data_IF_466603179824
#
_entry.id   IF_466603179824
#
_cell.length_a   1.000
_cell.length_b   1.000
_cell.length_c   1.000
_cell.angle_alpha   90.00
_cell.angle_beta   90.00
_cell.angle_gamma   90.00
#
_symmetry.space_group_name_H-M   'P 1'
#
loop_
_entity.id
_entity.type
_entity.pdbx_description
1 polymer ?
#
# COMPACT_ATOMS: atom_id res chain seq x y z
N UNK A 1 29.28 -14.56 -16.30
CA UNK A 1 28.75 -13.84 -16.50
C UNK A 1 26.50 -14.32 -16.43
N UNK A 2 26.46 -14.37 -15.05
CA UNK A 2 25.63 -15.14 -14.65
C UNK A 2 23.99 -15.15 -15.62
N UNK A 3 23.68 -16.67 -15.57
CA UNK A 3 22.53 -16.40 -16.13
C UNK A 3 21.40 -16.63 -14.82
N UNK A 4 20.48 -15.46 -14.17
CA UNK A 4 19.46 -15.38 -13.40
C UNK A 4 18.50 -16.17 -13.96
N UNK A 5 18.17 -17.40 -13.62
CA UNK A 5 17.01 -18.10 -13.38
C UNK A 5 16.06 -17.99 -12.56
N UNK A 6 14.98 -16.98 -12.37
CA UNK A 6 14.05 -16.53 -12.17
C UNK A 6 13.16 -17.63 -11.68
N UNK A 7 13.16 -18.36 -10.32
CA UNK A 7 12.20 -19.47 -10.49
C UNK A 7 11.28 -19.03 -9.46
N UNK A 8 10.08 -18.70 -10.15
CA UNK A 8 8.57 -18.12 -9.81
C UNK A 8 8.17 -19.77 -9.85
N UNK A 9 7.74 -20.01 -8.29
CA UNK A 9 7.47 -21.67 -8.22
C UNK A 9 7.74 -21.87 -6.73
N UNK A 10 7.32 -21.41 -5.87
CA UNK A 10 6.64 -21.88 -4.42
C UNK A 10 5.83 -20.34 -3.69
N UNK A 11 4.84 -20.21 -3.89
CA UNK A 11 3.84 -19.36 -2.88
C UNK A 11 2.62 -20.01 -2.97
N UNK A 12 2.15 -21.21 -3.31
CA UNK A 12 0.56 -21.65 -2.91
C UNK A 12 0.93 -22.33 -1.63
N UNK A 13 1.49 -22.65 -0.95
CA UNK A 13 1.96 -23.65 0.50
C UNK A 13 1.66 -22.61 1.69
N UNK A 14 2.44 -21.49 1.40
CA UNK A 14 2.86 -20.87 2.94
C UNK A 14 1.54 -20.13 3.54
N UNK A 15 0.55 -19.73 2.51
CA UNK A 15 -0.60 -18.97 2.93
C UNK A 15 -1.62 -19.66 3.86
N UNK A 16 -2.09 -21.07 4.11
CA UNK A 16 -2.53 -21.61 5.14
C UNK A 16 -1.51 -21.45 6.54
N UNK A 17 -0.16 -20.58 6.52
CA UNK A 17 0.12 -21.32 7.78
C UNK A 17 0.65 -19.79 8.21
N UNK A 18 0.48 -18.51 7.86
CA UNK A 18 0.39 -17.15 8.00
C UNK A 18 -0.66 -16.44 9.11
N UNK A 19 -2.12 -17.12 8.60
CA UNK A 19 -3.24 -16.13 9.28
C UNK A 19 -3.36 -17.27 11.10
N UNK A 20 -2.65 -18.59 11.24
CA UNK A 20 -2.66 -18.80 12.60
C UNK A 20 -1.80 -17.62 13.65
N UNK A 21 -0.51 -17.63 12.81
CA UNK A 21 0.42 -16.87 13.64
C UNK A 21 0.09 -15.64 14.48
N UNK A 22 -0.69 -14.93 13.69
CA UNK A 22 -1.13 -13.65 14.99
C UNK A 22 -1.49 -13.72 15.89
N UNK A 23 -2.93 -14.72 15.42
CA UNK A 23 -3.73 -15.43 16.65
C UNK A 23 -3.55 -16.01 17.67
N UNK A 24 -2.33 -17.19 17.32
CA UNK A 24 -1.59 -17.49 17.85
C UNK A 24 -0.95 -16.76 19.09
N UNK A 25 -0.08 -15.88 18.48
CA UNK A 25 0.88 -15.08 19.02
C UNK A 25 0.17 -14.10 20.06
N UNK A 26 -1.01 -13.35 19.80
CA UNK A 26 -1.95 -12.82 20.72
C UNK A 26 -1.97 -13.39 22.05
N UNK A 27 -3.04 -14.75 21.95
CA UNK A 27 -3.11 -15.27 22.86
C UNK A 27 -2.27 -16.12 23.31
N UNK A 28 -0.98 -16.41 23.08
CA UNK A 28 0.28 -16.61 23.55
C UNK A 28 0.61 -15.80 24.59
N UNK A 29 0.76 -14.38 23.97
CA UNK A 29 1.34 -13.71 25.01
C UNK A 29 0.19 -12.74 25.74
N UNK A 30 -0.85 -13.06 25.68
CA UNK A 30 -2.19 -12.79 27.03
C UNK A 30 -2.01 -13.70 27.76
N UNK A 31 -1.86 -15.27 27.54
CA UNK A 31 -1.35 -15.98 28.65
C UNK A 31 -0.10 -16.25 29.55
N UNK A 32 1.15 -15.59 28.69
CA UNK A 32 2.52 -15.21 29.35
C UNK A 32 2.04 -13.85 30.39
N UNK A 33 1.63 -12.74 29.89
CA UNK A 33 1.17 -11.89 30.72
C UNK A 33 0.18 -11.84 31.90
N UNK A 34 -0.80 -12.83 31.71
CA UNK A 34 -1.79 -13.79 33.43
C UNK A 34 -0.76 -13.95 33.87
N UNK A 35 0.27 -15.20 33.31
CA UNK A 35 1.20 -15.84 34.52
C UNK A 35 2.52 -15.06 34.85
N UNK A 36 2.62 -14.14 34.69
CA UNK A 36 3.25 -13.04 35.00
C UNK A 36 2.59 -12.42 36.26
N UNK A 37 1.02 -11.84 36.12
CA UNK A 37 -0.01 -11.07 36.84
C UNK A 37 0.17 -12.03 37.62
N UNK A 38 -0.34 -13.43 37.82
CA UNK A 38 -0.84 -14.82 38.70
C UNK A 38 0.96 -14.83 39.99
N UNK A 39 1.73 -14.43 39.13
CA UNK A 39 2.90 -14.87 40.04
C UNK A 39 3.02 -13.52 40.73
N UNK A 40 2.61 -12.91 40.65
CA UNK A 40 2.88 -11.50 41.32
C UNK A 40 1.73 -11.18 42.81
N UNK A 41 0.61 -11.98 42.49
CA UNK A 41 -0.56 -12.36 42.88
C UNK A 41 -0.44 -13.25 44.02
N UNK A 42 0.37 -14.12 44.08
CA UNK A 42 1.18 -15.07 44.68
C UNK A 42 1.97 -14.74 45.86
N UNK A 43 2.42 -13.19 45.74
CA UNK A 43 3.19 -12.76 47.00
C UNK A 43 2.45 -12.05 47.63
N UNK A 44 1.16 -12.21 47.52
CA UNK A 44 0.34 -11.80 49.32
C UNK A 44 -0.33 -10.63 49.10
N UNK A 45 -1.45 -9.90 49.77
CA UNK A 45 -2.05 -9.25 49.57
C UNK A 45 -3.69 -9.40 50.04
N UNK A 46 -4.18 -8.39 50.58
CA UNK A 46 -5.83 -8.49 50.95
C UNK A 46 -6.34 -8.66 49.51
N UNK A 47 -5.62 -7.55 48.62
CA UNK A 47 -6.25 -7.61 46.62
C UNK A 47 -4.93 -7.80 46.17
N UNK A 48 -5.25 -8.12 44.55
CA UNK A 48 -4.16 -8.39 43.81
C UNK A 48 -3.65 -6.38 43.21
N UNK A 49 -4.21 -5.66 43.83
CA UNK A 49 -3.19 -4.53 44.02
C UNK A 49 -1.97 -4.00 44.84
N UNK A 50 -3.04 -5.01 46.07
CA UNK A 50 -1.97 -5.12 47.51
C UNK A 50 -0.77 -5.75 47.15
N UNK A 51 -0.75 -6.78 46.55
CA UNK A 51 0.27 -7.72 46.25
C UNK A 51 1.26 -6.85 45.22
N UNK A 52 0.81 -6.26 44.14
CA UNK A 52 1.02 -5.83 43.24
C UNK A 52 2.38 -4.76 43.87
N UNK A 53 1.61 -3.83 45.21
CA UNK A 53 1.91 -2.61 45.28
C UNK A 53 3.59 -3.32 46.55
N UNK A 54 3.65 -4.29 46.76
CA UNK A 54 3.73 -4.92 47.71
C UNK A 54 5.31 -5.54 47.16
N UNK A 55 5.09 -5.91 46.12
CA UNK A 55 6.18 -6.78 44.92
C UNK A 55 6.95 -5.46 44.17
N UNK A 56 6.50 -3.99 43.58
CA UNK A 56 6.98 -3.17 43.24
C UNK A 56 8.02 -2.47 44.46
N UNK A 57 7.70 -2.33 45.47
CA UNK A 57 8.18 -1.48 46.44
C UNK A 57 9.52 -2.51 46.96
N UNK A 58 9.15 -3.58 46.84
CA UNK A 58 10.41 -4.87 47.40
C UNK A 58 11.57 -4.95 46.18
N UNK A 59 10.81 -4.92 44.70
CA UNK A 59 11.89 -4.57 43.75
C UNK A 59 12.48 -3.42 43.66
N UNK A 60 11.80 -2.36 43.60
CA UNK A 60 12.32 -0.66 43.93
C UNK A 60 13.52 -0.52 45.14
N UNK A 61 13.35 -1.27 46.45
CA UNK A 61 14.28 -1.25 47.15
C UNK A 61 15.84 -2.60 46.72
N UNK A 62 14.89 -3.18 46.25
CA UNK A 62 16.36 -3.96 45.47
C UNK A 62 17.34 -3.12 44.33
N UNK A 63 16.34 -2.83 43.80
CA UNK A 63 17.66 -1.67 42.68
C UNK A 63 17.87 -0.91 43.53
N UNK A 64 17.58 0.02 44.35
CA UNK A 64 18.02 1.25 44.98
C UNK A 64 19.12 0.66 45.85
N UNK A 65 19.44 -0.30 46.25
CA UNK A 65 20.26 -0.88 47.17
C UNK A 65 21.41 -1.81 46.15
N UNK A 66 20.93 -2.10 45.31
CA UNK A 66 21.80 -2.56 44.24
C UNK A 66 22.87 -1.45 43.18
N UNK A 67 22.02 -0.69 43.20
CA UNK A 67 22.74 1.02 42.41
C UNK A 67 23.53 1.75 43.50
N UNK A 68 23.23 1.63 45.03
CA UNK A 68 24.23 2.41 46.04
C UNK A 68 25.23 1.28 45.91
N UNK A 69 25.18 0.01 46.18
CA UNK A 69 26.68 -0.84 46.36
C UNK A 69 27.24 -0.87 44.90
N UNK A 70 26.63 -0.94 43.80
CA UNK A 70 27.23 -0.73 42.43
C UNK A 70 28.53 0.78 42.46
N UNK A 71 27.45 1.83 42.97
CA UNK A 71 28.34 3.10 42.99
C UNK A 71 29.23 3.46 43.56
N UNK A 72 29.59 3.03 44.63
CA UNK A 72 30.68 2.93 45.47
C UNK A 72 31.18 1.80 45.70
N UNK A 73 31.46 0.51 45.25
CA UNK A 73 32.21 -0.64 45.07
C UNK A 73 33.52 0.03 44.21
N UNK A 74 34.06 1.02 43.39
CA UNK A 74 35.24 1.23 43.28
C UNK A 74 35.79 1.93 44.27
N UNK A 75 34.95 3.02 44.90
CA UNK A 75 35.29 4.57 45.54
C UNK A 75 35.45 4.34 46.82
N UNK A 76 35.00 2.90 47.56
CA UNK A 76 34.84 2.72 49.06
C UNK A 76 35.76 1.42 49.36
N UNK A 77 36.73 0.57 48.06
CA UNK A 77 37.31 -0.30 48.77
C UNK A 77 39.30 -0.03 48.98
N UNK A 78 39.38 1.12 48.48
CA UNK A 78 41.02 1.28 48.29
C UNK A 78 41.43 2.55 50.11
N UNK A 79 42.74 2.48 49.72
CA UNK A 79 43.62 2.92 51.25
C UNK A 79 44.08 3.99 51.18
N UNK A 80 43.00 4.59 51.64
CA UNK A 80 42.46 6.36 51.50
C UNK A 80 41.44 7.58 52.27
N UNK A 81 41.98 8.32 52.36
CA UNK A 81 40.88 9.02 53.85
C UNK A 81 39.55 9.42 52.82
N UNK A 82 39.94 9.21 51.07
CA UNK A 82 38.98 9.67 50.31
C UNK A 82 37.80 8.38 50.27
N UNK A 83 38.37 7.11 50.48
CA UNK A 83 37.94 5.68 50.16
C UNK A 83 37.25 5.73 51.21
N UNK A 84 38.08 5.92 52.76
CA UNK A 84 36.76 6.16 54.12
C UNK A 84 35.49 6.93 53.94
N UNK A 85 35.58 8.37 53.61
CA UNK A 85 34.61 8.89 53.48
C UNK A 85 33.59 8.54 52.38
N UNK A 86 33.91 7.79 51.28
CA UNK A 86 33.48 7.23 50.78
C UNK A 86 32.38 6.21 51.19
N UNK A 87 33.20 5.14 51.59
CA UNK A 87 32.61 3.86 52.66
C UNK A 87 31.25 4.80 53.96
N UNK A 88 31.96 5.97 54.53
CA UNK A 88 30.81 6.39 55.89
C UNK A 88 29.48 6.60 55.27
N UNK A 89 29.83 6.93 53.94
CA UNK A 89 28.94 7.89 53.18
C UNK A 89 27.83 6.50 52.82
N UNK A 90 28.05 5.56 51.97
CA UNK A 90 27.95 4.31 51.60
C UNK A 90 27.13 3.90 52.93
N UNK A 91 27.20 3.57 53.75
CA UNK A 91 27.38 2.95 55.48
C UNK A 91 25.97 3.92 55.51
N UNK A 92 26.03 5.10 55.95
CA UNK A 92 24.98 6.09 56.10
C UNK A 92 23.86 6.08 55.52
N UNK A 93 24.21 5.95 54.21
CA UNK A 93 22.65 6.16 52.85
C UNK A 93 22.40 4.34 52.79
N UNK A 94 22.80 3.86 53.21
CA UNK A 94 22.74 2.14 52.75
C UNK A 94 21.64 1.71 54.36
N UNK A 95 22.48 2.32 55.11
CA UNK A 95 21.62 2.25 56.59
C UNK A 95 20.36 3.07 56.88
N UNK A 96 20.24 4.20 56.23
CA UNK A 96 18.94 5.08 55.72
C UNK A 96 18.15 4.42 55.09
N UNK A 97 18.58 3.62 53.67
CA UNK A 97 17.38 2.63 52.67
C UNK A 97 16.80 2.03 53.74
N UNK A 98 17.30 1.38 54.27
CA UNK A 98 17.32 -0.58 55.41
C UNK A 98 16.27 0.09 56.52
N UNK A 99 16.25 1.48 57.55
CA UNK A 99 15.86 1.98 58.01
C UNK A 99 14.50 2.76 57.76
N UNK A 100 14.60 3.31 56.24
CA UNK A 100 12.97 3.62 56.06
C UNK A 100 12.04 2.41 55.12
N UNK A 101 12.76 1.09 55.39
CA UNK A 101 11.73 -0.14 54.73
C UNK A 101 10.73 -0.64 55.44
N UNK A 102 9.46 -0.59 54.80
CA UNK A 102 8.51 -1.26 55.82
C UNK A 102 8.72 -2.52 56.76
N UNK A 103 8.29 -2.60 57.76
CA UNK A 103 8.27 -3.54 58.50
C UNK A 103 7.90 -5.08 57.71
N UNK A 104 6.76 -5.05 57.31
CA UNK A 104 6.29 -6.07 56.62
C UNK A 104 7.02 -5.88 54.95
N UNK A 105 7.97 -5.26 54.64
CA UNK A 105 8.66 -5.22 53.26
C UNK A 105 9.24 -6.60 52.98
N UNK A 106 8.51 -7.12 52.03
CA UNK A 106 8.46 -8.65 51.46
C UNK A 106 10.30 -8.70 51.10
N UNK A 107 11.15 -9.72 51.77
CA UNK A 107 12.67 -10.16 51.47
C UNK A 107 13.09 -9.29 52.38
N UNK A 108 12.74 -8.11 53.23
CA UNK A 108 13.47 -6.82 54.17
C UNK A 108 14.46 -7.72 55.16
N UNK A 109 14.99 -8.93 55.43
CA UNK A 109 16.02 -9.82 56.29
C UNK A 109 17.13 -9.30 55.05
N UNK A 110 16.66 -10.21 53.52
CA UNK A 110 18.39 -10.06 52.91
C UNK A 110 18.91 -8.68 52.58
N UNK A 111 18.33 -7.14 52.74
CA UNK A 111 18.38 -5.66 53.21
C UNK A 111 19.52 -5.56 54.54
N UNK A 112 18.62 -6.25 55.43
CA UNK A 112 19.23 -6.01 56.92
C UNK A 112 20.40 -7.11 57.30
N UNK A 113 20.66 -8.29 56.09
CA UNK A 113 21.65 -9.54 55.81
C UNK A 113 22.90 -8.57 55.14
N UNK A 114 22.68 -7.65 53.98
CA UNK A 114 23.51 -6.80 53.09
C UNK A 114 24.12 -5.95 54.06
N UNK A 115 22.99 -5.11 55.03
CA UNK A 115 23.96 -3.87 55.81
C UNK A 115 24.99 -4.70 56.90
N UNK A 116 24.69 -5.88 57.34
CA UNK A 116 25.75 -6.41 58.20
C UNK A 116 27.10 -6.46 57.53
N UNK A 117 26.69 -7.46 55.89
CA UNK A 117 27.79 -7.41 54.66
C UNK A 117 29.02 -6.48 55.06
N UNK A 118 28.27 -5.05 55.11
CA UNK A 118 29.47 -3.35 54.77
C UNK A 118 28.89 -3.15 56.17
N UNK A 119 28.82 -3.66 57.66
CA UNK A 119 28.87 -3.05 58.58
C UNK A 119 30.54 -3.36 59.21
N UNK A 120 31.42 -2.66 58.51
CA UNK A 120 33.00 -3.19 58.98
C UNK A 120 33.72 -1.60 59.14
N UNK A 121 34.56 -1.64 59.49
CA UNK A 121 35.69 -0.32 60.18
C UNK A 121 36.72 -0.18 58.31
N UNK A 122 36.33 -1.47 57.23
CA UNK A 122 37.28 -1.11 56.05
C UNK A 122 36.05 -2.15 55.49
N UNK A 123 35.97 -1.57 54.43
CA UNK A 123 35.33 -2.29 52.85
C UNK A 123 36.62 -3.06 52.44
N UNK A 124 36.10 -3.82 51.43
CA UNK A 124 36.75 -4.79 50.48
C UNK A 124 35.87 -4.82 49.18
N UNK A 125 35.86 -5.42 47.94
CA UNK A 125 35.50 -5.55 47.05
C UNK A 125 34.57 -7.25 47.38
N UNK A 126 35.19 -7.92 48.25
CA UNK A 126 34.82 -9.61 48.80
C UNK A 126 33.42 -9.09 49.95
N UNK A 127 33.91 -7.86 49.90
CA UNK A 127 32.99 -7.45 51.52
C UNK A 127 31.32 -6.66 50.24
N UNK A 128 31.33 -6.11 49.52
CA UNK A 128 30.37 -6.08 48.35
C UNK A 128 30.04 -7.12 47.45
N UNK A 129 30.79 -7.66 47.35
CA UNK A 129 30.27 -9.42 46.48
C UNK A 129 29.17 -9.98 47.80
N UNK A 130 29.71 -10.19 49.56
CA UNK A 130 28.64 -10.82 50.18
C UNK A 130 27.75 -10.06 50.29
N UNK A 131 27.55 -8.63 50.42
CA UNK A 131 26.38 -7.63 50.45
C UNK A 131 25.49 -7.74 48.75
N UNK A 132 25.73 -7.95 47.87
CA UNK A 132 25.36 -8.71 47.08
C UNK A 132 24.46 -10.10 46.76
N UNK A 133 25.73 -10.48 47.19
CA UNK A 133 24.64 -12.13 47.44
C UNK A 133 23.54 -11.83 48.68
N UNK A 134 24.11 -11.40 49.95
CA UNK A 134 22.79 -11.34 50.73
C UNK A 134 21.81 -10.69 50.27
N UNK A 135 21.98 -9.93 49.25
CA UNK A 135 20.77 -9.17 48.18
C UNK A 135 19.77 -10.13 47.10
N UNK A 136 20.77 -11.25 47.06
CA UNK A 136 19.97 -12.09 45.96
C UNK A 136 18.21 -12.36 46.47
N UNK A 137 18.05 -13.37 47.41
CA UNK A 137 16.85 -13.48 47.74
C UNK A 137 16.15 -12.35 47.19
N UNK A 138 16.05 -11.30 47.61
CA UNK A 138 15.30 -10.33 46.94
C UNK A 138 14.96 -9.95 45.69
N UNK A 139 16.09 -10.71 44.63
CA UNK A 139 16.44 -10.02 43.49
C UNK A 139 14.95 -10.65 42.59
N UNK A 140 14.38 -11.55 43.57
CA UNK A 140 13.25 -11.79 42.63
C UNK A 140 12.14 -11.29 42.50
N UNK A 141 11.50 -10.15 43.31
CA UNK A 141 10.55 -9.39 43.24
C UNK A 141 10.89 -8.82 42.29
N UNK A 142 12.25 -8.26 41.64
CA UNK A 142 12.77 -7.22 40.83
C UNK A 142 12.06 -8.40 39.81
N UNK A 143 12.57 -9.35 39.43
CA UNK A 143 12.54 -10.53 37.91
C UNK A 143 11.28 -10.49 37.68
N UNK A 144 9.94 -10.68 38.91
CA UNK A 144 8.76 -10.73 38.55
C UNK A 144 8.24 -9.40 38.21
N UNK A 145 8.12 -8.09 38.76
CA UNK A 145 8.12 -6.84 37.68
C UNK A 145 8.74 -6.77 36.55
N UNK A 146 9.63 -7.18 36.21
CA UNK A 146 10.72 -7.28 35.22
C UNK A 146 9.85 -8.22 34.07
N UNK A 147 9.55 -9.29 34.05
CA UNK A 147 8.91 -10.23 33.60
C UNK A 147 7.43 -10.29 33.34
N UNK A 148 6.83 -9.52 33.97
CA UNK A 148 5.40 -8.73 33.83
C UNK A 148 5.60 -7.75 32.93
N UNK A 149 6.26 -6.85 32.82
CA UNK A 149 6.68 -5.29 31.94
C UNK A 149 6.89 -6.21 30.47
N UNK A 150 7.92 -7.28 30.63
CA UNK A 150 8.30 -7.71 28.90
C UNK A 150 7.03 -8.36 28.74
N UNK A 151 6.52 -9.22 29.16
CA UNK A 151 5.24 -9.47 28.92
C UNK A 151 4.00 -8.81 28.66
N UNK A 152 3.60 -7.79 29.10
CA UNK A 152 2.83 -6.41 28.75
C UNK A 152 3.70 -6.13 26.97
N UNK A 153 4.98 -5.43 27.25
CA UNK A 153 5.43 -5.05 25.85
C UNK A 153 5.14 -6.30 24.72
N UNK A 154 5.11 -7.75 25.19
CA UNK A 154 5.31 -8.86 23.79
C UNK A 154 3.40 -8.84 23.60
N UNK A 155 2.79 -8.34 24.68
CA UNK A 155 1.16 -8.35 24.28
C UNK A 155 0.91 -6.80 23.55
N UNK A 156 1.61 -5.96 23.61
CA UNK A 156 1.15 -4.86 22.71
C UNK A 156 1.76 -4.75 21.69
N UNK A 157 2.79 -5.70 21.42
CA UNK A 157 3.35 -5.99 19.63
C UNK A 157 2.38 -7.33 19.50
N UNK A 158 1.89 -7.88 20.22
CA UNK A 158 1.07 -8.99 19.72
C UNK A 158 -0.31 -8.78 19.13
N UNK A 159 -0.74 -7.77 20.29
CA UNK A 159 -2.56 -7.06 19.91
C UNK A 159 -2.31 -6.13 18.34
N UNK A 160 -0.99 -5.49 18.32
CA UNK A 160 -0.39 -4.91 17.11
C UNK A 160 -0.45 -5.65 15.86
N UNK A 161 -0.08 -6.68 15.89
CA UNK A 161 0.17 -7.66 14.67
C UNK A 161 -1.66 -8.49 14.39
N UNK A 162 -1.77 -8.96 15.31
CA UNK A 162 -3.24 -8.79 15.00
C UNK A 162 -3.68 -8.33 14.61
N UNK A 163 -4.03 -6.89 14.97
CA UNK A 163 -4.82 -5.60 13.93
C UNK A 163 -4.78 -5.15 12.63
N UNK A 164 -2.94 -5.28 12.73
CA UNK A 164 -2.52 -4.99 11.07
C UNK A 164 -2.94 -6.55 10.48
N UNK A 165 -2.91 -7.80 10.97
CA UNK A 165 -3.67 -8.67 10.47
C UNK A 165 -5.24 -8.93 9.96
N UNK A 166 -5.72 -8.19 10.92
CA UNK A 166 -7.35 -8.12 10.71
C UNK A 166 -7.71 -6.92 9.36
N UNK A 167 -6.67 -5.96 9.19
CA UNK A 167 -6.90 -5.18 8.16
C UNK A 167 -6.86 -5.78 7.17
N UNK A 168 -5.57 -6.56 6.85
CA UNK A 168 -4.78 -7.12 5.81
C UNK A 168 -6.60 -8.23 5.27
N UNK A 169 -6.81 -8.84 6.30
CA UNK A 169 -7.64 -9.65 5.71
C UNK A 169 -9.41 -8.75 5.38
N UNK A 170 -9.38 -7.94 5.69
CA UNK A 170 -10.40 -7.35 4.75
C UNK A 170 -10.02 -6.69 3.64
N UNK A 171 -9.04 -6.27 3.51
CA UNK A 171 -8.41 -5.93 2.08
C UNK A 171 -8.57 -6.86 1.03
N UNK A 172 -8.32 -8.52 1.70
CA UNK A 172 -8.19 -9.46 1.03
C UNK A 172 -9.77 -9.80 0.78
N UNK A 173 -10.72 -9.93 1.59
CA UNK A 173 -12.21 -10.03 1.50
C UNK A 173 -12.66 -9.36 0.59
N UNK A 174 -12.66 -8.14 0.27
CA UNK A 174 -13.14 -7.40 -0.35
C UNK A 174 -12.64 -7.47 -2.12
N UNK A 175 -11.28 -7.79 -2.03
CA UNK A 175 -10.75 -8.11 -3.23
C UNK A 175 -11.59 -9.47 -3.57
N UNK A 176 -11.76 -10.68 -3.09
CA UNK A 176 -12.27 -11.91 -3.22
C UNK A 176 -13.82 -11.69 -3.76
N UNK A 177 -14.37 -10.58 -2.74
CA UNK A 177 -15.75 -10.46 -3.02
C UNK A 177 -16.56 -9.71 -4.53
N UNK A 178 -14.91 -8.64 -4.89
CA UNK A 178 -15.10 -8.34 -5.99
C UNK A 178 -15.03 -9.46 -7.29
N UNK A 179 -14.14 -10.29 -7.22
CA UNK A 179 -13.84 -11.23 -8.20
C UNK A 179 -15.41 -12.05 -8.22
N UNK A 180 -16.00 -12.37 -7.28
CA UNK A 180 -16.92 -12.79 -7.12
C UNK A 180 -18.05 -12.52 -7.84
N UNK A 181 -18.28 -10.94 -7.94
CA UNK A 181 -19.53 -9.88 -8.54
C UNK A 181 -18.90 -9.81 -9.86
N UNK A 182 -17.49 -10.42 -10.21
CA UNK A 182 -17.49 -10.18 -11.87
C UNK A 182 -17.79 -11.88 -12.40
N UNK A 183 -17.79 -12.85 -11.79
CA UNK A 183 -17.82 -14.16 -11.92
C UNK A 183 -19.44 -14.05 -11.55
N UNK A 184 -20.29 -13.34 -11.72
CA UNK A 184 -21.58 -13.53 -11.83
C UNK A 184 -22.29 -13.22 -13.68
N UNK A 185 -20.99 -12.23 -13.80
CA UNK A 185 -21.37 -12.08 -15.68
C UNK A 185 -20.80 -13.46 -15.74
N UNK A 186 -21.41 -13.76 -17.88
CA UNK A 186 -21.21 -15.27 -18.38
C UNK A 186 -19.54 -15.37 -18.70
N UNK A 187 -18.61 -15.22 -17.93
CA UNK A 187 -17.71 -15.49 -18.51
C UNK A 187 -17.33 -16.54 -19.51
N UNK A 188 -17.72 -17.19 -19.84
CA UNK A 188 -18.02 -18.07 -21.19
C UNK A 188 -18.44 -17.31 -22.37
N UNK A 189 -18.76 -16.43 -22.01
CA UNK A 189 -19.92 -15.57 -23.22
C UNK A 189 -18.96 -15.36 -24.31
N UNK A 190 -19.27 -15.45 -25.43
CA UNK A 190 -18.34 -15.02 -26.74
C UNK A 190 -18.40 -13.96 -27.33
N UNK A 191 -17.25 -12.89 -26.25
CA UNK A 191 -17.11 -11.76 -26.44
C UNK A 191 -16.83 -11.24 -27.90
N UNK A 192 -16.29 -12.27 -28.68
CA UNK A 192 -15.52 -11.61 -29.81
C UNK A 192 -16.52 -12.00 -30.52
N UNK A 193 -17.68 -11.64 -30.63
CA UNK A 193 -19.06 -11.20 -31.44
C UNK A 193 -19.26 -9.52 -31.31
N UNK A 194 -18.25 -9.06 -30.08
CA UNK A 194 -18.50 -7.83 -29.75
C UNK A 194 -16.94 -6.96 -30.38
N UNK A 195 -15.76 -7.79 -29.99
CA UNK A 195 -14.89 -7.58 -29.71
C UNK A 195 -14.48 -7.34 -31.23
N UNK A 196 -14.71 -8.69 -32.41
CA UNK A 196 -14.39 -8.53 -33.73
C UNK A 196 -14.71 -7.67 -34.13
N UNK A 197 -16.08 -6.98 -34.58
CA UNK A 197 -16.77 -5.72 -35.57
C UNK A 197 -15.80 -4.68 -34.54
N UNK A 198 -15.97 -4.29 -33.39
CA UNK A 198 -15.09 -2.93 -33.23
C UNK A 198 -13.65 -3.04 -33.49
N UNK A 199 -13.08 -3.92 -33.43
CA UNK A 199 -11.68 -3.57 -33.43
C UNK A 199 -11.41 -3.70 -35.21
N UNK A 200 -12.10 -4.36 -35.75
CA UNK A 200 -12.14 -4.29 -37.00
C UNK A 200 -12.37 -2.95 -37.63
N UNK A 201 -13.80 -2.28 -37.21
CA UNK A 201 -13.78 -0.87 -37.45
C UNK A 201 -12.42 -0.08 -36.91
N UNK A 202 -12.26 0.02 -36.04
CA UNK A 202 -11.12 0.68 -35.30
C UNK A 202 -9.76 0.56 -36.14
N UNK A 203 -9.23 -0.76 -36.41
CA UNK A 203 -8.34 -0.61 -37.80
C UNK A 203 -8.37 -0.10 -38.82
N UNK A 204 -9.87 -0.11 -39.19
CA UNK A 204 -10.14 0.32 -40.55
C UNK A 204 -10.10 2.17 -40.24
N UNK A 205 -10.53 2.82 -39.49
CA UNK A 205 -10.79 4.72 -39.07
C UNK A 205 -9.26 4.75 -38.80
N UNK A 206 -8.63 3.72 -38.22
CA UNK A 206 -7.01 4.55 -37.88
C UNK A 206 -5.76 4.60 -39.49
N UNK A 207 -6.17 3.08 -40.23
CA UNK A 207 -5.89 3.02 -41.27
C UNK A 207 -6.17 4.72 -41.92
N UNK A 208 -7.48 4.98 -42.44
CA UNK A 208 -7.94 5.93 -43.17
C UNK A 208 -7.64 7.17 -42.71
N UNK A 209 -7.52 7.70 -41.42
CA UNK A 209 -7.41 8.64 -40.88
C UNK A 209 -5.76 8.60 -41.28
N UNK A 210 -4.85 8.19 -41.09
CA UNK A 210 -3.45 7.93 -41.47
C UNK A 210 -3.39 8.76 -42.73
N UNK A 211 -4.14 7.49 -43.76
CA UNK A 211 -4.34 8.26 -45.20
C UNK A 211 -4.89 9.65 -45.00
N UNK A 212 -5.80 9.90 -44.59
CA UNK A 212 -6.24 11.56 -44.91
C UNK A 212 -5.38 12.34 -44.21
N UNK A 213 -4.66 12.05 -43.26
CA UNK A 213 -3.77 13.09 -42.31
C UNK A 213 -2.64 13.10 -43.28
N UNK A 214 -2.09 12.11 -43.94
CA UNK A 214 -1.32 12.29 -44.75
C UNK A 214 -1.77 13.25 -46.40
N UNK A 215 -2.64 12.90 -46.97
CA UNK A 215 -2.93 13.53 -48.14
C UNK A 215 -3.82 14.64 -48.11
N UNK A 216 -4.52 15.32 -47.19
CA UNK A 216 -5.57 15.86 -47.28
C UNK A 216 -4.87 17.18 -47.10
N UNK A 217 -4.90 18.42 -47.14
CA UNK A 217 -4.71 19.68 -46.75
C UNK A 217 -4.86 19.96 -44.66
N UNK A 218 -4.04 20.54 -44.65
CA UNK A 218 -4.30 21.53 -43.23
C UNK A 218 -5.13 22.19 -43.19
N UNK A 219 -5.59 22.95 -43.83
CA UNK A 219 -7.23 23.52 -43.61
C UNK A 219 -8.22 22.42 -43.71
N UNK A 220 -8.37 21.09 -44.62
CA UNK A 220 -9.27 20.20 -44.47
C UNK A 220 -9.51 19.76 -43.22
N UNK A 221 -8.53 19.13 -43.10
CA UNK A 221 -8.08 18.52 -41.28
C UNK A 221 -8.47 19.69 -40.58
N UNK A 222 -8.34 20.49 -40.40
CA UNK A 222 -8.69 22.16 -39.40
C UNK A 222 -9.99 21.97 -39.10
N UNK A 223 -10.55 22.20 -40.72
CA UNK A 223 -12.48 22.15 -40.67
C UNK A 223 -12.77 20.86 -39.87
N UNK A 224 -12.39 19.39 -39.94
CA UNK A 224 -12.43 18.20 -39.64
C UNK A 224 -12.34 18.62 -37.65
N UNK A 225 -11.15 18.67 -37.58
CA UNK A 225 -11.24 19.11 -35.81
C UNK A 225 -12.35 19.95 -35.39
N UNK A 226 -12.33 21.62 -36.10
CA UNK A 226 -12.94 22.31 -35.68
C UNK A 226 -14.55 21.80 -35.60
N UNK A 227 -14.59 21.05 -36.52
CA UNK A 227 -16.55 20.43 -36.53
C UNK A 227 -16.71 19.60 -35.54
N UNK A 228 -15.98 18.93 -34.49
CA UNK A 228 -15.90 18.43 -33.44
C UNK A 228 -16.54 18.83 -32.24
N UNK A 229 -16.50 20.27 -32.42
CA UNK A 229 -16.97 20.60 -31.25
C UNK A 229 -18.60 20.33 -30.97
N UNK A 230 -18.99 20.44 -32.02
CA UNK A 230 -20.79 20.46 -32.19
C UNK A 230 -20.94 19.17 -31.78
N UNK A 231 -20.34 18.02 -31.47
CA UNK A 231 -20.27 16.55 -31.45
C UNK A 231 -19.67 16.05 -29.53
N UNK A 232 -20.33 15.99 -28.86
CA UNK A 232 -19.79 15.93 -27.71
C UNK A 232 -18.85 14.15 -27.61
N UNK A 233 -18.94 13.21 -28.42
CA UNK A 233 -18.76 11.86 -28.36
C UNK A 233 -17.46 12.47 -29.37
N UNK A 234 -17.09 13.48 -30.21
CA UNK A 234 -15.73 13.34 -31.10
C UNK A 234 -14.75 14.40 -30.10
N UNK A 235 -14.11 14.34 -29.32
CA UNK A 235 -13.50 15.19 -28.60
C UNK A 235 -12.17 15.22 -29.14
N UNK A 236 -11.68 16.28 -30.58
CA UNK A 236 -10.66 16.32 -31.16
C UNK A 236 -9.88 17.50 -30.15
N UNK A 237 -8.49 17.42 -29.68
CA UNK A 237 -8.45 18.54 -29.23
C UNK A 237 -8.13 19.89 -30.44
N UNK A 238 -8.62 21.03 -30.38
CA UNK A 238 -8.43 22.44 -30.96
C UNK A 238 -7.13 22.54 -31.42
N UNK A 239 -7.36 23.20 -32.82
CA UNK A 239 -5.90 23.58 -33.05
C UNK A 239 -5.95 25.29 -32.31
N UNK A 240 -4.08 25.44 -32.27
CA UNK A 240 -4.03 26.43 -31.47
C UNK A 240 -4.31 27.60 -32.03
N UNK A 241 -4.67 28.71 -31.87
CA UNK A 241 -5.58 29.86 -32.28
C UNK A 241 -4.65 30.62 -33.62
N UNK A 242 -3.05 30.77 -33.20
CA UNK A 242 -2.83 31.20 -34.00
C UNK A 242 -1.98 30.11 -35.04
N UNK A 243 -1.95 29.16 -35.07
CA UNK A 243 -1.70 27.97 -35.99
C UNK A 243 -3.16 27.86 -36.88
N UNK A 244 -4.01 28.30 -36.32
CA UNK A 244 -5.93 28.19 -36.75
C UNK A 244 -5.72 29.66 -37.95
N UNK A 245 -5.11 30.40 -37.42
CA UNK A 245 -5.48 31.94 -38.53
C UNK A 245 -4.53 31.44 -39.60
N UNK A 246 -3.53 31.33 -39.15
CA UNK A 246 -2.07 31.18 -40.19
C UNK A 246 -2.97 29.83 -41.78
N UNK A 247 -3.09 28.85 -41.39
CA UNK A 247 -3.90 27.94 -42.07
C UNK A 247 -5.01 28.14 -42.72
N UNK A 248 -5.91 29.17 -42.20
CA UNK A 248 -6.80 29.81 -42.99
C UNK A 248 -6.40 30.90 -43.90
N UNK A 249 -5.90 31.66 -43.38
CA UNK A 249 -5.88 32.54 -44.29
C UNK A 249 -4.27 32.82 -45.04
N UNK A 250 -3.62 31.73 -44.91
CA UNK A 250 -2.60 31.81 -46.28
C UNK A 250 -2.99 30.72 -47.23
N UNK A 251 -2.21 30.71 -48.01
CA UNK A 251 -2.30 29.85 -49.34
C UNK A 251 -1.57 28.69 -48.66
N UNK A 252 -0.14 28.90 -47.88
CA UNK A 252 0.27 27.13 -47.30
C UNK A 252 -0.46 26.50 -46.41
N UNK A 253 -1.74 26.82 -46.31
CA UNK A 253 -2.39 25.74 -45.83
C UNK A 253 -3.17 24.84 -46.53
N UNK A 254 -2.97 25.45 -47.83
CA UNK A 254 -2.82 23.84 -48.91
C UNK A 254 -2.09 22.65 -48.78
N UNK A 255 -1.24 22.92 -48.05
CA UNK A 255 0.00 21.83 -48.28
C UNK A 255 -0.79 20.76 -47.30
N UNK A 256 -0.44 19.65 -47.31
CA UNK A 256 -0.29 18.33 -46.57
C UNK A 256 0.33 18.91 -45.08
N UNK A 257 0.21 18.14 -44.09
CA UNK A 257 0.59 17.85 -42.84
C UNK A 257 1.59 17.87 -42.71
N UNK A 258 2.36 17.29 -43.18
CA UNK A 258 3.43 16.01 -43.48
C UNK A 258 4.85 17.23 -44.37
N UNK A 259 4.18 17.75 -45.10
CA UNK A 259 4.69 18.85 -46.14
C UNK A 259 4.95 19.97 -45.25
N UNK A 260 4.20 20.66 -44.78
CA UNK A 260 4.47 21.77 -43.72
C UNK A 260 5.32 21.97 -42.42
N UNK A 261 5.14 20.07 -41.88
CA UNK A 261 6.56 20.02 -41.06
C UNK A 261 7.83 19.87 -41.45
N UNK A 262 7.95 19.15 -42.91
CA UNK A 262 9.11 19.13 -43.50
C UNK A 262 9.20 20.60 -43.89
N UNK A 263 8.64 21.08 -44.42
CA UNK A 263 8.75 23.10 -44.13
C UNK A 263 9.28 23.41 -43.05
N UNK A 264 9.07 23.53 -41.90
CA UNK A 264 9.54 23.45 -40.55
C UNK A 264 11.08 23.30 -40.24
N UNK A 265 11.29 22.30 -41.08
CA UNK A 265 12.52 21.78 -40.68
C UNK A 265 13.85 23.05 -41.66
N UNK A 266 13.18 23.36 -42.80
CA UNK A 266 14.20 23.97 -43.98
C UNK A 266 14.85 25.10 -43.31
N UNK A 267 15.68 25.98 -43.95
CA UNK A 267 16.32 27.48 -43.53
C UNK A 267 15.37 28.16 -43.95
N UNK A 268 15.39 28.90 -43.51
CA UNK A 268 14.42 30.46 -43.64
C UNK A 268 14.63 30.72 -45.54
N UNK A 269 15.92 30.86 -45.48
CA UNK A 269 17.01 30.91 -47.32
C UNK A 269 16.01 29.66 -47.66
N UNK A 270 15.77 28.84 -47.84
CA UNK A 270 15.27 27.68 -48.75
C UNK A 270 13.67 27.87 -48.48
N UNK A 271 13.41 28.33 -47.60
CA UNK A 271 11.83 28.53 -47.24
C UNK A 271 11.42 29.79 -48.03
N UNK A 272 11.97 30.60 -48.62
CA UNK A 272 11.32 31.64 -49.31
C UNK A 272 11.56 31.60 -50.48
N UNK A 273 11.09 30.44 -51.26
CA UNK A 273 11.38 29.70 -52.27
C UNK A 273 9.83 29.03 -52.45
N UNK A 274 9.64 28.49 -51.44
CA UNK A 274 8.34 27.32 -51.30
C UNK A 274 6.62 27.81 -50.43
N UNK A 275 7.09 28.97 -49.74
CA UNK A 275 6.10 29.29 -49.02
C UNK A 275 5.84 30.74 -48.83
N UNK A 276 5.04 31.12 -48.95
CA UNK A 276 4.50 32.88 -48.71
C UNK A 276 4.84 33.77 -47.99
N UNK A 277 5.67 33.39 -46.65
CA UNK A 277 6.28 34.19 -46.12
C UNK A 277 6.97 32.85 -45.00
N UNK A 278 8.37 32.71 -44.90
CA UNK A 278 8.83 32.05 -44.21
C UNK A 278 9.34 32.25 -42.97
N UNK A 279 9.22 33.65 -42.42
CA UNK A 279 9.44 33.83 -40.85
C UNK A 279 7.81 33.51 -40.70
N UNK A 280 6.70 34.05 -40.73
CA UNK A 280 5.06 33.28 -40.21
C UNK A 280 5.49 31.72 -40.18
N UNK A 281 5.64 30.88 -41.57
CA UNK A 281 5.73 29.95 -41.26
C UNK A 281 6.36 29.22 -40.36
N UNK A 282 8.10 29.50 -40.03
CA UNK A 282 8.52 29.19 -38.77
C UNK A 282 7.92 29.76 -37.32
N UNK A 283 6.86 30.78 -37.39
CA UNK A 283 7.30 31.02 -36.12
C UNK A 283 5.60 30.22 -35.64
N UNK A 284 5.19 29.97 -36.14
CA UNK A 284 3.68 29.21 -36.14
C UNK A 284 3.41 27.95 -36.43
N UNK A 285 4.15 26.91 -37.32
CA UNK A 285 4.13 25.66 -37.60
C UNK A 285 4.87 25.17 -36.53
N UNK A 286 6.40 25.48 -36.38
CA UNK A 286 7.75 24.79 -35.74
C UNK A 286 7.01 24.94 -34.20
N UNK A 287 6.72 25.70 -33.88
CA UNK A 287 6.71 26.29 -32.45
C UNK A 287 5.03 25.02 -31.78
N UNK A 288 4.52 24.66 -32.94
CA UNK A 288 3.05 23.81 -32.66
C UNK A 288 3.07 22.14 -33.34
N UNK A 289 4.69 21.90 -33.67
CA UNK A 289 4.97 21.28 -33.97
C UNK A 289 4.04 19.40 -33.38
N UNK A 290 4.29 19.49 -32.59
CA UNK A 290 3.56 18.16 -31.16
C UNK A 290 2.26 18.17 -31.86
N UNK A 291 1.24 19.55 -31.86
CA UNK A 291 0.31 19.34 -31.80
C UNK A 291 0.12 18.89 -33.02
N UNK A 292 0.42 19.29 -34.49
CA UNK A 292 0.19 18.51 -35.45
C UNK A 292 0.91 17.21 -35.71
N UNK A 293 1.88 16.46 -35.01
CA UNK A 293 2.75 15.18 -34.74
C UNK A 293 1.32 14.30 -34.12
N UNK A 294 0.71 15.05 -33.38
CA UNK A 294 -0.66 14.30 -32.23
C UNK A 294 -1.77 14.26 -32.99
N UNK A 295 -2.37 14.59 -34.03
CA UNK A 295 -3.55 14.56 -34.72
C UNK A 295 -3.98 13.03 -35.10
N UNK A 296 -4.49 12.13 -34.35
CA UNK A 296 -4.33 10.68 -35.02
C UNK A 296 -5.70 10.65 -35.40
N UNK A 297 -5.84 8.98 -34.98
CA UNK A 297 -7.85 8.66 -35.12
C UNK A 297 -8.49 8.51 -34.29
N UNK A 298 -8.20 8.57 -32.39
CA UNK A 298 -8.67 8.23 -31.36
C UNK A 298 -9.98 8.50 -31.53
N UNK A 299 -9.81 9.84 -31.71
CA UNK A 299 -11.72 10.68 -30.98
C UNK A 299 -12.62 9.78 -32.10
N UNK A 300 -12.47 9.09 -33.06
CA UNK A 300 -13.23 8.35 -34.14
C UNK A 300 -13.19 7.13 -33.37
N UNK A 301 -12.62 6.59 -32.54
CA UNK A 301 -12.26 5.06 -32.54
C UNK A 301 -13.76 4.61 -31.48
N UNK A 302 -14.10 3.24 -31.35
CA UNK A 302 -14.67 2.82 -30.03
C UNK A 302 -13.95 1.99 -29.21
N UNK A 303 -14.00 2.78 -27.89
CA UNK A 303 -13.27 1.83 -27.07
C UNK A 303 -14.02 0.72 -26.54
N UNK A 304 -12.60 -0.23 -25.97
CA UNK A 304 -13.11 -1.53 -25.39
C UNK A 304 -12.67 -1.73 -24.29
N UNK A 305 -13.80 -2.15 -23.45
CA UNK A 305 -14.66 -3.20 -23.64
C UNK A 305 -16.22 -2.09 -23.87
N UNK A 306 -16.62 -1.80 -24.77
CA UNK A 306 -18.22 -1.00 -25.39
C UNK A 306 -18.55 -0.49 -23.93
N UNK A 307 -19.69 0.40 -23.99
CA UNK A 307 -19.81 0.75 -22.87
C UNK A 307 -21.40 0.54 -23.25
N UNK A 308 -23.03 1.15 -22.46
CA UNK A 308 -23.89 0.74 -22.91
C UNK A 308 -24.96 0.84 -24.12
N UNK A 309 -25.41 -0.13 -24.59
CA UNK A 309 -26.22 -0.28 -25.77
C UNK A 309 -26.55 1.59 -26.86
N UNK A 310 -26.73 2.58 -25.44
CA UNK A 310 -28.05 3.79 -26.08
C UNK A 310 -26.18 4.54 -25.94
N UNK A 311 -25.61 4.01 -25.42
CA UNK A 311 -23.97 5.01 -25.59
C UNK A 311 -23.39 4.56 -26.34
N UNK A 312 -22.94 3.63 -27.14
CA UNK A 312 -22.39 3.03 -28.56
C UNK A 312 -23.37 3.34 -29.55
N UNK A 313 -24.84 3.60 -29.58
CA UNK A 313 -25.68 4.06 -30.65
C UNK A 313 -25.39 5.45 -30.47
N UNK A 314 -25.33 5.93 -29.62
CA UNK A 314 -25.84 8.03 -30.01
C UNK A 314 -23.85 8.53 -30.50
N UNK A 315 -22.70 7.69 -30.27
CA UNK A 315 -21.23 7.86 -30.64
C UNK A 315 -21.41 7.16 -31.65
N UNK A 316 -21.68 6.20 -32.10
CA UNK A 316 -21.46 5.82 -33.78
C UNK A 316 -22.32 6.75 -34.63
N UNK A 317 -23.27 7.16 -33.70
CA UNK A 317 -23.94 8.41 -34.73
C UNK A 317 -23.70 9.49 -34.60
N UNK A 318 -22.62 9.66 -34.01
CA UNK A 318 -21.95 11.56 -33.99
C UNK A 318 -20.52 11.35 -34.98
N UNK A 319 -19.90 10.15 -34.40
CA UNK A 319 -18.42 9.79 -35.10
C UNK A 319 -19.30 9.74 -36.84
N UNK A 320 -20.17 8.83 -37.35
CA UNK A 320 -19.97 8.82 -38.80
C UNK A 320 -20.05 9.56 -39.91
N UNK A 321 -20.16 11.02 -39.67
CA UNK A 321 -20.49 12.27 -40.46
C UNK A 321 -18.79 12.21 -40.54
N UNK A 322 -17.96 12.06 -39.44
CA UNK A 322 -16.12 12.28 -39.84
C UNK A 322 -15.55 11.30 -40.31
N UNK A 323 -16.53 9.89 -40.35
CA UNK A 323 -16.16 8.64 -40.91
C UNK A 323 -16.25 8.98 -42.38
N UNK A 324 -17.83 9.58 -42.54
CA UNK A 324 -17.66 9.42 -44.26
C UNK A 324 -17.20 10.32 -44.65
N UNK A 325 -16.35 11.66 -44.29
CA UNK A 325 -15.34 12.49 -44.89
C UNK A 325 -14.23 11.95 -45.06
N UNK A 326 -13.34 11.30 -44.02
CA UNK A 326 -12.08 10.58 -43.55
C UNK A 326 -11.98 9.18 -44.57
N UNK A 327 -12.69 8.54 -44.53
CA UNK A 327 -12.61 7.25 -44.92
C UNK A 327 -13.62 6.48 -46.33
N UNK A 328 -13.50 5.55 -46.53
CA UNK A 328 -14.20 4.50 -47.78
C UNK A 328 -15.60 4.43 -47.08
N UNK A 329 -16.57 3.60 -48.17
CA UNK A 329 -17.77 2.86 -47.85
C UNK A 329 -18.06 1.90 -47.19
N UNK A 330 -16.60 1.15 -46.84
CA UNK A 330 -16.14 0.19 -46.50
C UNK A 330 -15.75 0.47 -44.72
N UNK A 331 -14.88 1.23 -44.26
CA UNK A 331 -15.04 1.77 -43.07
C UNK A 331 -16.66 2.44 -42.55
N UNK A 332 -17.30 2.77 -43.19
CA UNK A 332 -18.58 3.43 -42.99
C UNK A 332 -19.34 2.68 -42.46
N UNK A 333 -19.40 1.24 -43.72
CA UNK A 333 -20.27 -0.27 -42.98
C UNK A 333 -19.71 -0.56 -42.09
N UNK A 334 -18.87 -0.72 -41.56
CA UNK A 334 -17.57 -1.34 -39.96
C UNK A 334 -18.29 -0.39 -39.18
N UNK A 335 -18.34 0.71 -39.08
CA UNK A 335 -19.31 1.88 -38.37
C UNK A 335 -20.43 1.04 -38.17
N UNK A 336 -21.34 1.45 -39.13
CA UNK A 336 -22.60 0.66 -39.30
C UNK A 336 -22.95 -0.74 -38.58
N UNK A 337 -21.99 -1.90 -38.63
CA UNK A 337 -21.94 -2.88 -38.68
C UNK A 337 -21.39 -3.38 -36.50
N UNK A 338 -20.95 -2.22 -36.00
CA UNK A 338 -20.54 -1.71 -34.66
C UNK A 338 -22.22 -1.30 -34.19
N UNK A 339 -23.17 -0.09 -34.71
CA UNK A 339 -24.14 -0.13 -34.53
C UNK A 339 -24.91 -0.67 -34.54
N UNK A 340 -24.86 -1.84 -35.09
CA UNK A 340 -26.13 -2.89 -34.86
C UNK A 340 -26.04 -4.05 -34.03
N UNK A 341 -24.87 -4.33 -33.76
CA UNK A 341 -24.10 -4.94 -32.47
C UNK A 341 -25.75 -4.29 -31.13
N UNK A 342 -25.66 -2.72 -30.89
CA UNK A 342 -26.40 -2.54 -30.03
C UNK A 342 -28.38 -3.17 -30.27
N UNK A 343 -28.79 -3.95 -31.06
CA UNK A 343 -29.61 -3.92 -31.58
C UNK A 343 -29.89 -5.26 -30.68
N UNK A 344 -29.01 -5.85 -30.91
CA UNK A 344 -28.70 -7.49 -30.43
C UNK A 344 -29.25 -7.53 -29.21
N UNK A 345 -30.29 -8.72 -28.95
CA UNK A 345 -30.96 -9.07 -27.46
C UNK A 345 -29.77 -9.27 -26.90
N UNK A 346 -28.49 -10.25 -27.15
CA UNK A 346 -27.64 -10.55 -26.41
C UNK A 346 -26.35 -9.65 -25.78
N UNK A 347 -26.87 -8.17 -26.21
CA UNK A 347 -25.58 -7.29 -26.17
C UNK A 347 -25.17 -7.04 -25.12
N UNK A 348 -26.49 -7.00 -23.82
CA UNK A 348 -25.79 -6.56 -22.80
C UNK A 348 -25.59 -7.66 -22.08
N UNK A 349 -25.60 -8.83 -22.26
CA UNK A 349 -25.15 -10.24 -21.83
C UNK A 349 -23.87 -10.11 -21.93
N UNK A 350 -23.42 -9.97 -23.48
CA UNK A 350 -21.98 -9.94 -23.99
C UNK A 350 -21.10 -8.65 -23.12
N UNK A 351 -21.70 -7.68 -23.30
CA UNK A 351 -21.37 -6.45 -22.75
C UNK A 351 -21.00 -6.41 -21.35
N UNK A 352 -22.11 -7.10 -20.50
CA UNK A 352 -20.77 -7.50 -18.88
C UNK A 352 -19.87 -8.59 -19.24
N UNK A 353 -20.13 -9.21 -20.04
CA UNK A 353 -19.09 -10.67 -20.03
C UNK A 353 -17.94 -10.14 -20.03
N UNK A 354 -18.00 -8.80 -21.23
CA UNK A 354 -16.51 -8.55 -21.91
C UNK A 354 -15.83 -7.41 -20.80
N UNK A 355 -16.90 -6.27 -19.95
CA UNK A 355 -16.42 -6.28 -18.91
C UNK A 355 -15.77 -6.70 -17.81
N UNK A 356 -16.34 -7.39 -17.69
CA UNK A 356 -16.01 -8.82 -16.53
C UNK A 356 -14.52 -9.11 -17.06
N UNK A 357 -14.54 -9.92 -18.46
CA UNK A 357 -13.28 -10.61 -19.01
C UNK A 357 -12.03 -9.79 -18.73
N UNK A 358 -12.59 -8.55 -19.45
CA UNK A 358 -11.41 -7.32 -19.53
C UNK A 358 -10.47 -6.89 -18.07
N UNK A 359 -11.75 -7.20 -16.76
CA UNK A 359 -10.77 -6.79 -15.79
C UNK A 359 -10.02 -8.05 -15.13
N UNK A 360 -10.35 -9.22 -15.78
CA UNK A 360 -9.96 -10.67 -15.30
C UNK A 360 -8.67 -11.09 -15.68
N UNK A 361 -7.57 -11.48 -14.76
CA UNK A 361 -6.34 -11.80 -15.65
C UNK A 361 -6.45 -13.61 -16.23
N UNK A 362 -6.09 -14.10 -17.04
CA UNK A 362 -6.63 -15.43 -16.71
C UNK A 362 -6.12 -16.44 -15.94
N UNK A 363 -5.32 -15.68 -15.00
CA UNK A 363 -5.29 -16.92 -13.44
C UNK A 363 -6.65 -16.50 -12.57
N UNK A 364 -7.01 -15.55 -12.55
CA UNK A 364 -8.35 -15.00 -11.71
C UNK A 364 -9.74 -15.86 -12.61
N UNK A 365 -9.90 -16.11 -13.67
CA UNK A 365 -10.41 -16.96 -14.43
C UNK A 365 -10.43 -18.42 -13.58
N UNK A 366 -9.37 -19.06 -13.77
CA UNK A 366 -9.17 -19.81 -13.50
C UNK A 366 -9.88 -20.33 -11.82
N UNK A 367 -9.11 -19.36 -10.87
CA UNK A 367 -9.48 -19.42 -9.59
C UNK A 367 -11.20 -19.29 -9.61
N UNK A 368 -11.96 -18.61 -10.54
CA UNK A 368 -13.06 -18.53 -10.40
C UNK A 368 -13.84 -20.13 -10.49
N UNK A 369 -13.44 -20.43 -12.25
CA UNK A 369 -13.95 -21.51 -12.59
C UNK A 369 -14.08 -22.62 -11.56
N UNK A 370 -13.02 -22.61 -10.91
CA UNK A 370 -12.44 -23.95 -10.11
C UNK A 370 -13.42 -23.79 -8.76
N UNK A 371 -13.77 -22.58 -8.40
CA UNK A 371 -14.11 -22.74 -6.66
C UNK A 371 -13.35 -21.76 -5.68
N UNK A 372 -12.28 -21.80 -5.77
CA UNK A 372 -11.03 -21.35 -5.25
C UNK A 372 -11.01 -20.04 -4.10
N UNK A 373 -11.81 -18.88 -4.90
CA UNK A 373 -12.41 -17.11 -4.70
C UNK A 373 -12.95 -17.98 -3.54
N UNK A 374 -14.02 -18.55 -3.73
CA UNK A 374 -15.00 -18.95 -2.75
C UNK A 374 -14.88 -19.62 -1.41
N UNK A 375 -13.62 -20.61 -1.66
CA UNK A 375 -13.36 -21.17 -0.77
C UNK A 375 -11.81 -20.52 0.40
N UNK A 376 -11.37 -19.49 -0.42
CA UNK A 376 -10.59 -18.53 0.30
C UNK A 376 -11.09 -17.56 0.92
N UNK A 377 -12.53 -16.98 0.43
CA UNK A 377 -12.92 -16.10 1.14
C UNK A 377 -13.84 -16.91 2.70
N UNK A 378 -14.17 -18.03 2.03
CA UNK A 378 -15.19 -18.52 3.72
C UNK A 378 -14.04 -18.86 5.00
N UNK A 379 -12.78 -18.88 4.16
CA UNK A 379 -11.82 -19.22 5.09
C UNK A 379 -10.84 -17.91 5.97
N UNK A 380 -10.87 -16.82 4.70
CA UNK A 380 -10.27 -15.46 5.93
C UNK A 380 -11.29 -14.88 6.49
N UNK A 381 -13.22 -15.13 6.02
CA UNK A 381 -14.09 -14.69 7.42
C UNK A 381 -13.90 -15.61 8.08
N UNK A 382 -14.03 -17.09 8.21
CA UNK A 382 -13.56 -17.64 9.41
C UNK A 382 -12.17 -16.92 10.18
N UNK A 383 -11.28 -16.50 9.59
CA UNK A 383 -9.99 -15.48 10.21
C UNK A 383 -10.04 -14.60 10.94
N UNK A 384 -11.32 -13.78 10.32
CA UNK A 384 -11.54 -12.31 10.52
C UNK A 384 -12.12 -12.12 11.61
N UNK A 385 -13.57 -13.09 11.90
CA UNK A 385 -14.10 -13.50 12.78
C UNK A 385 -13.48 -13.99 14.36
N UNK A 386 -12.43 -15.02 14.20
CA UNK A 386 -11.59 -15.14 15.65
C UNK A 386 -10.53 -14.25 15.65
N UNK A 387 -9.87 -13.43 14.34
CA UNK A 387 -8.75 -12.16 15.10
C UNK A 387 -9.94 -11.21 15.83
N UNK A 388 -11.37 -10.65 14.89
CA UNK A 388 -12.38 -9.85 15.82
C UNK A 388 -12.48 -10.02 17.09
N UNK A 389 -12.82 -11.61 17.37
CA UNK A 389 -13.43 -12.15 18.53
C UNK A 389 -11.65 -12.10 19.94
N UNK A 390 -10.48 -12.16 19.43
CA UNK A 390 -9.74 -12.49 20.15
C UNK A 390 -8.76 -11.00 20.42
N UNK A 391 -9.31 -9.63 19.44
CA UNK A 391 -8.88 -8.57 19.91
C UNK A 391 -10.22 -8.07 20.74
N UNK A 392 -11.27 -8.18 21.08
CA UNK A 392 -12.58 -7.69 21.73
C UNK A 392 -11.92 -8.33 23.13
N UNK A 393 -11.51 -9.41 23.87
CA UNK A 393 -10.83 -9.45 25.07
C UNK A 393 -10.35 -8.32 25.48
N UNK A 394 -11.12 -7.61 26.41
CA UNK A 394 -10.46 -6.86 27.57
C UNK A 394 -9.11 -7.47 27.78
N UNK A 395 -8.11 -6.72 27.89
CA UNK A 395 -6.43 -6.92 28.38
C UNK A 395 -5.85 -5.30 28.49
N UNK A 396 -4.87 -5.88 29.13
CA UNK A 396 -4.00 -4.67 29.69
C UNK A 396 -3.50 -3.48 29.10
N UNK A 397 -4.15 -3.67 27.81
CA UNK A 397 -3.46 -2.52 26.21
C UNK A 397 -4.85 -2.07 25.63
#
# INVERSE_FOLDING_TARGET
MSERAHSSGSSATDAAGTGSQPLEQLESARNRFERAERAIDDHGGETAEDATDAVEHAAEAYRNATDLLDSYVDRATGTGRENFKAYVQLEGQFAALVDGLPEELQGRNAFEDALEAIDKRRLSESDFERAHDALEPASRYAELIDERERARETLSEARTAASKRLREINDEIDERERLLELATADLEAPVDRLRDPIDRYNDLIREAFEEYRLEASVREVFALLERSHWYPFVEFERPPEDLRTYVRESSDGEYTIPKLLEYADYSRSKLAHYVEDADVLKRRVATQRTFLDGIDAEPLTVEWPPGEAELLRRRTREIRPFVARVANEETVAALRAVRQLTYDADYDRLQTAAQAVAQLTPEERERLASGRVETELETLRTERERLEAALEVDDPI
#
